data_IF_067186095807
#
_entry.id   IF_067186095807
#
_cell.length_a   1.000
_cell.length_b   1.000
_cell.length_c   1.000
_cell.angle_alpha   90.00
_cell.angle_beta   90.00
_cell.angle_gamma   90.00
#
_symmetry.space_group_name_H-M   'P 1'
#
loop_
_entity.id
_entity.type
_entity.pdbx_description
1 polymer ?
#
# COMPACT_ATOMS: atom_id res chain seq x y z
N UNK A 1 -7.25 30.82 22.10
CA UNK A 1 -6.03 30.35 22.61
C UNK A 1 -5.35 29.90 20.95
N UNK A 2 -4.60 30.67 20.73
CA UNK A 2 -3.99 30.55 19.64
C UNK A 2 -2.66 29.77 19.06
N UNK A 3 -2.87 28.80 18.93
CA UNK A 3 -1.70 27.98 18.67
C UNK A 3 -0.93 28.45 17.40
N UNK A 4 0.35 29.13 18.02
CA UNK A 4 1.03 29.62 16.73
C UNK A 4 1.75 28.20 15.97
N UNK A 5 1.16 28.65 14.68
CA UNK A 5 1.60 27.46 13.40
C UNK A 5 3.03 28.17 13.24
N UNK A 6 4.27 27.45 13.78
CA UNK A 6 5.25 26.63 13.58
C UNK A 6 4.98 26.34 12.19
N UNK A 7 5.64 25.67 10.88
CA UNK A 7 5.09 25.08 9.66
C UNK A 7 4.75 23.57 9.69
N UNK A 8 3.53 23.74 9.85
CA UNK A 8 3.10 22.36 10.31
C UNK A 8 3.06 21.12 9.22
N UNK A 9 4.41 20.40 9.82
CA UNK A 9 4.61 18.93 8.88
C UNK A 9 2.83 18.57 8.15
N UNK A 10 2.43 18.62 7.26
CA UNK A 10 0.92 17.76 6.85
C UNK A 10 1.19 16.37 6.14
N UNK A 11 0.58 15.58 6.65
CA UNK A 11 0.48 14.17 5.76
C UNK A 11 -0.24 14.36 4.20
N UNK A 12 0.01 13.98 3.54
CA UNK A 12 -0.48 13.73 2.30
C UNK A 12 -1.06 12.29 2.49
N UNK A 13 -2.64 12.33 2.49
CA UNK A 13 -3.26 10.77 2.30
C UNK A 13 -3.62 10.32 1.06
N UNK A 14 -4.04 9.04 0.88
CA UNK A 14 -4.20 8.62 -0.36
C UNK A 14 -4.99 7.49 0.25
N UNK A 15 -5.85 7.06 -0.47
CA UNK A 15 -6.46 5.40 0.00
C UNK A 15 -7.07 4.23 -1.33
N UNK A 16 -6.87 3.41 -1.44
CA UNK A 16 -7.18 2.39 -2.82
C UNK A 16 -7.80 0.77 -1.83
N UNK A 17 -8.86 1.22 -2.26
CA UNK A 17 -10.19 -0.10 -2.17
C UNK A 17 -9.83 -1.56 -3.45
N UNK A 18 -9.82 -2.41 -3.26
CA UNK A 18 -9.59 -3.80 -4.19
C UNK A 18 -9.61 -5.15 -3.07
N UNK A 19 -9.87 -5.81 -4.00
CA UNK A 19 -10.09 -7.83 -3.49
C UNK A 19 -9.09 -8.21 -4.28
N UNK A 20 -9.01 -9.91 -3.63
CA UNK A 20 -8.06 -10.51 -3.82
C UNK A 20 -9.38 -11.77 -4.43
N UNK A 21 -9.73 -12.15 -5.49
CA UNK A 21 -10.74 -13.04 -6.23
C UNK A 21 -10.23 -14.18 -6.88
N UNK A 22 -10.16 -15.09 -6.03
CA UNK A 22 -9.46 -16.91 -6.61
C UNK A 22 -9.80 -16.62 -8.15
N UNK A 23 -8.23 -17.34 -8.58
CA UNK A 23 -8.36 -17.43 -10.03
C UNK A 23 -8.01 -16.31 -11.44
N UNK A 24 -8.03 -14.96 -10.45
CA UNK A 24 -7.79 -13.60 -10.98
C UNK A 24 -6.94 -12.79 -10.39
N UNK A 25 -7.13 -11.96 -9.32
CA UNK A 25 -6.43 -11.47 -8.41
C UNK A 25 -5.66 -12.30 -7.24
N UNK A 26 -5.55 -13.19 -6.84
CA UNK A 26 -5.19 -14.06 -5.91
C UNK A 26 -4.34 -14.73 -5.90
N UNK A 27 -2.88 -13.99 -6.43
CA UNK A 27 -1.83 -14.23 -6.47
C UNK A 27 -0.66 -14.70 -5.31
N UNK A 28 -1.60 -14.95 -4.07
CA UNK A 28 -0.38 -15.14 -3.52
C UNK A 28 0.62 -14.51 -2.73
N UNK A 29 1.43 -14.70 -2.06
CA UNK A 29 2.61 -14.30 -0.96
C UNK A 29 4.14 -14.00 -1.91
N UNK A 30 4.37 -14.79 -3.10
CA UNK A 30 5.48 -14.57 -3.96
C UNK A 30 6.33 -15.46 -3.99
N UNK A 31 6.67 -16.57 -2.78
CA UNK A 31 6.72 -17.58 -2.63
C UNK A 31 5.99 -18.91 -2.01
N UNK A 32 5.65 -19.91 -2.29
CA UNK A 32 6.35 -20.51 -3.92
C UNK A 32 5.98 -19.82 -4.90
N UNK A 33 4.53 -19.29 -4.75
CA UNK A 33 3.72 -19.08 -6.42
C UNK A 33 4.03 -17.69 -6.92
N UNK A 34 5.77 -18.07 -7.38
CA UNK A 34 6.02 -16.52 -7.95
C UNK A 34 5.30 -16.60 -9.57
N UNK A 35 4.44 -17.98 -10.41
CA UNK A 35 3.73 -17.54 -11.27
C UNK A 35 2.93 -16.73 -11.19
N UNK A 36 1.80 -16.84 -10.04
CA UNK A 36 0.73 -15.89 -10.13
C UNK A 36 0.76 -14.74 -9.30
N UNK A 37 2.11 -14.40 -9.12
CA UNK A 37 2.13 -13.31 -8.07
C UNK A 37 1.97 -11.82 -8.79
N UNK A 38 2.55 -11.82 -9.61
CA UNK A 38 1.76 -10.81 -10.53
C UNK A 38 0.77 -10.50 -10.76
N UNK A 39 -0.18 -11.38 -10.71
CA UNK A 39 -1.81 -10.83 -10.85
C UNK A 39 -2.42 -10.50 -9.53
N UNK A 40 -1.38 -10.12 -8.81
CA UNK A 40 -1.96 -9.05 -7.25
C UNK A 40 -2.11 -7.63 -7.39
N UNK A 41 -3.56 -7.05 -6.95
CA UNK A 41 -3.53 -5.54 -7.09
C UNK A 41 -2.13 -5.00 -7.55
N UNK A 42 -1.47 -4.16 -8.39
CA UNK A 42 -0.38 -3.81 -7.97
C UNK A 42 -0.50 -1.64 -7.77
N UNK A 43 -0.29 -0.78 -7.30
CA UNK A 43 -0.59 0.42 -7.11
C UNK A 43 1.19 1.52 -7.48
N UNK A 44 0.77 1.99 -8.02
CA UNK A 44 1.82 3.34 -8.11
C UNK A 44 1.87 4.32 -7.29
N UNK A 45 3.24 4.46 -6.63
CA UNK A 45 3.22 5.98 -5.63
C UNK A 45 4.24 6.77 -6.28
N UNK A 46 4.08 8.30 -6.48
CA UNK A 46 5.34 8.91 -7.22
C UNK A 46 5.65 9.27 -5.57
N UNK A 47 6.38 9.61 -5.40
CA UNK A 47 7.25 10.20 -4.04
C UNK A 47 8.00 11.72 -4.68
N UNK A 48 6.82 12.80 -4.87
CA UNK A 48 7.60 14.03 -5.56
C UNK A 48 8.20 14.83 -4.55
N UNK A 49 8.20 14.84 -3.08
CA UNK A 49 8.24 15.68 -2.33
C UNK A 49 9.56 15.46 -1.55
N UNK A 50 10.34 16.36 -1.00
CA UNK A 50 11.47 16.39 0.11
C UNK A 50 11.03 16.34 0.85
N UNK A 51 11.58 15.54 1.93
CA UNK A 51 10.95 16.45 3.47
C UNK A 51 11.69 17.49 3.95
N UNK A 52 11.00 18.59 4.91
CA UNK A 52 12.13 19.44 5.14
C UNK A 52 12.91 18.98 6.01
N UNK A 53 14.02 19.75 5.97
CA UNK A 53 15.23 19.42 6.45
C UNK A 53 16.24 18.30 6.16
N UNK A 54 16.00 17.91 5.43
CA UNK A 54 16.55 16.79 4.71
C UNK A 54 17.72 16.72 3.69
N UNK A 55 19.38 16.93 3.87
CA UNK A 55 20.28 17.02 3.27
C UNK A 55 20.22 15.92 1.73
N UNK A 56 19.64 14.95 2.37
CA UNK A 56 19.86 13.65 1.37
C UNK A 56 18.89 13.65 0.47
N UNK A 57 17.93 14.43 -0.10
CA UNK A 57 16.52 14.36 -0.67
C UNK A 57 15.61 13.17 -0.83
N UNK A 58 15.43 13.12 0.26
CA UNK A 58 14.90 11.72 0.74
C UNK A 58 13.29 12.26 0.61
N UNK A 59 12.50 10.88 0.70
CA UNK A 59 10.81 11.76 1.20
C UNK A 59 10.27 10.47 1.75
N UNK A 60 9.58 10.57 2.69
CA UNK A 60 8.65 9.56 4.21
C UNK A 60 7.21 9.42 3.16
N UNK A 61 7.17 8.02 3.33
CA UNK A 61 6.13 7.56 2.84
C UNK A 61 5.61 6.12 4.25
N UNK A 62 4.48 6.18 4.80
CA UNK A 62 3.99 5.38 5.73
C UNK A 62 2.47 4.31 4.35
N UNK A 63 2.52 3.05 4.66
CA UNK A 63 1.49 2.12 3.92
C UNK A 63 1.31 1.63 4.65
N UNK A 64 -0.25 1.36 4.61
CA UNK A 64 -1.14 0.27 5.65
C UNK A 64 -1.98 -0.54 4.72
N UNK A 65 -1.63 -1.79 4.87
CA UNK A 65 -2.75 -2.82 4.39
C UNK A 65 -3.97 -3.46 4.89
N UNK A 66 -5.37 -3.19 4.91
CA UNK A 66 -6.52 -3.69 5.78
C UNK A 66 -7.07 -4.42 5.34
N UNK A 67 -7.43 -5.36 6.00
CA UNK A 67 -8.43 -6.63 5.42
C UNK A 67 -9.64 -6.16 6.13
N UNK A 68 -11.02 -6.13 4.95
CA UNK A 68 -12.19 -5.65 5.24
C UNK A 68 -13.16 -7.07 5.46
N UNK A 69 -14.33 -6.67 6.29
CA UNK A 69 -15.27 -7.89 6.72
C UNK A 69 -15.13 -8.81 7.57
N UNK A 70 -13.63 -8.94 8.04
CA UNK A 70 -13.53 -10.15 9.35
C UNK A 70 -13.94 -10.44 10.17
N UNK A 71 -14.82 -10.06 10.72
CA UNK A 71 -15.63 -9.87 11.45
C UNK A 71 -16.92 -10.07 11.55
N UNK A 72 -17.80 -10.04 9.84
CA UNK A 72 -18.05 -10.85 9.31
C UNK A 72 -18.39 -12.00 8.83
N UNK A 73 -17.50 -12.41 8.16
CA UNK A 73 -16.83 -13.56 8.26
C UNK A 73 -16.86 -14.54 9.72
N UNK A 74 -16.00 -14.20 10.24
CA UNK A 74 -16.17 -14.84 11.33
C UNK A 74 -17.81 -15.14 11.95
N UNK A 75 -18.28 -14.12 11.77
CA UNK A 75 -20.31 -14.76 12.42
C UNK A 75 -20.74 -15.40 11.69
N UNK A 76 -20.49 -16.03 10.17
CA UNK A 76 -20.77 -16.39 9.39
C UNK A 76 -19.96 -18.15 9.78
N UNK A 77 -18.71 -18.13 10.92
CA UNK A 77 -18.68 -19.40 10.87
C UNK A 77 -16.86 -19.91 9.53
N UNK A 78 -16.52 -18.93 8.84
CA UNK A 78 -15.48 -19.01 8.04
C UNK A 78 -14.46 -18.19 8.98
N UNK A 79 -13.11 -18.69 8.47
CA UNK A 79 -12.20 -17.94 8.73
C UNK A 79 -11.91 -16.70 8.62
N UNK A 80 -11.52 -15.23 9.49
CA UNK A 80 -11.89 -14.18 9.33
C UNK A 80 -10.40 -13.46 9.28
N UNK A 81 -9.26 -13.94 9.18
CA UNK A 81 -8.46 -13.10 8.79
C UNK A 81 -7.41 -14.04 7.82
N UNK A 82 -7.43 -13.69 6.84
CA UNK A 82 -6.15 -13.96 5.78
C UNK A 82 -5.18 -13.49 5.89
N UNK A 83 -3.57 -14.31 6.12
CA UNK A 83 -2.34 -13.70 6.20
C UNK A 83 -2.27 -12.33 5.09
N UNK A 84 -1.91 -10.84 5.60
CA UNK A 84 -1.63 -10.34 4.51
C UNK A 84 -0.38 -9.49 4.64
N UNK A 85 0.17 -9.01 3.31
CA UNK A 85 1.69 -8.71 3.49
C UNK A 85 1.69 -7.80 1.85
N UNK A 86 2.48 -6.92 1.76
CA UNK A 86 3.40 -5.90 0.43
C UNK A 86 4.47 -6.12 0.69
N UNK A 87 4.85 -5.99 -0.50
CA UNK A 87 6.04 -5.67 -0.93
C UNK A 87 5.80 -4.46 -1.52
N UNK A 88 7.39 -3.73 -1.67
CA UNK A 88 7.19 -1.94 -2.51
C UNK A 88 8.64 -2.75 -3.25
N UNK A 89 8.62 -1.45 -4.56
CA UNK A 89 9.40 -2.31 -5.94
C UNK A 89 10.06 -1.02 -6.07
N UNK A 90 10.99 -0.60 -6.39
CA UNK A 90 11.69 0.39 -7.36
C UNK A 90 11.34 0.21 -8.74
N UNK A 91 10.57 1.37 -9.51
CA UNK A 91 10.50 0.95 -11.14
C UNK A 91 11.60 0.92 -11.37
N UNK A 92 12.17 0.65 -12.62
CA UNK A 92 13.40 1.31 -13.15
C UNK A 92 13.11 1.26 -14.52
N UNK A 93 13.38 2.56 -14.93
CA UNK A 93 12.23 2.98 -16.18
C UNK A 93 10.94 3.59 -15.86
N UNK A 94 10.79 4.90 -15.55
CA UNK A 94 9.87 5.74 -15.27
C UNK A 94 9.28 6.62 -16.13
N UNK A 95 9.88 6.67 -17.70
CA UNK A 95 9.85 7.60 -18.60
C UNK A 95 8.66 6.95 -19.90
N UNK A 96 8.53 5.64 -19.42
CA UNK A 96 7.51 4.34 -20.30
C UNK A 96 6.71 4.82 -19.79
N UNK A 97 6.06 5.28 -18.99
CA UNK A 97 4.16 4.93 -18.23
C UNK A 97 4.12 6.27 -18.43
N UNK A 98 4.07 6.80 -19.42
CA UNK A 98 2.73 8.36 -20.14
C UNK A 98 2.31 7.95 -21.25
#
# INVERSE_FOLDING_TARGET
>A
MQISCDDKLTWKEEMFHGEWVPGSTAGGCGQPNKEKYWTNPQYLVRLNFIDDGDNENLCTMIIALMQKETRQRRLRGLEGEDYVQFRVFKVRNFENLS
#
